data_IF_666324142452
#
_entry.id   IF_666324142452
#
_cell.length_a   1.000
_cell.length_b   1.000
_cell.length_c   1.000
_cell.angle_alpha   90.00
_cell.angle_beta   90.00
_cell.angle_gamma   90.00
#
_symmetry.space_group_name_H-M   'P 1'
#
loop_
_entity.id
_entity.type
_entity.pdbx_description
1 polymer ?
#
# COMPACT_ATOMS: atom_id res chain seq x y z
N UNK A 1 4.91 34.04 0.51
CA UNK A 1 4.98 32.85 1.83
C UNK A 1 3.84 32.45 1.83
N UNK A 2 3.74 31.19 0.86
CA UNK A 2 2.19 30.48 0.77
C UNK A 2 1.88 29.67 2.08
N UNK A 3 1.32 30.63 3.37
CA UNK A 3 0.56 30.04 4.54
C UNK A 3 0.05 28.48 4.00
N UNK A 4 0.52 27.18 4.54
CA UNK A 4 -0.24 26.15 3.96
C UNK A 4 -1.40 25.92 6.00
N UNK A 5 -2.74 26.09 5.76
CA UNK A 5 -3.37 26.07 6.49
C UNK A 5 -3.46 24.37 7.20
N UNK A 6 -3.00 24.59 8.48
CA UNK A 6 -2.95 22.81 8.86
C UNK A 6 -3.53 22.24 8.30
N UNK A 7 -3.17 21.19 8.22
CA UNK A 7 -3.89 19.92 7.35
C UNK A 7 -4.05 18.74 8.54
N UNK A 8 -5.26 18.68 8.23
CA UNK A 8 -5.88 17.39 9.20
C UNK A 8 -5.23 16.17 7.97
N UNK A 9 -3.82 15.25 8.32
CA UNK A 9 -3.40 14.28 7.78
C UNK A 9 -4.13 13.08 8.03
N UNK A 10 -4.57 12.60 7.33
CA UNK A 10 -5.29 11.10 7.34
C UNK A 10 -4.30 10.02 6.60
N UNK A 11 -3.39 9.48 7.34
CA UNK A 11 -2.99 8.38 6.95
C UNK A 11 -3.60 7.11 6.73
N UNK A 12 -4.15 6.55 6.16
CA UNK A 12 -5.03 5.83 5.62
C UNK A 12 -3.69 4.28 4.75
N UNK A 13 -3.14 3.90 5.85
CA UNK A 13 -2.42 2.68 5.37
C UNK A 13 -3.22 1.35 4.44
N UNK A 14 -3.35 1.75 3.28
CA UNK A 14 -4.09 0.24 2.48
C UNK A 14 -3.79 0.01 1.34
N UNK A 15 -3.01 -1.43 1.35
CA UNK A 15 -2.03 -1.79 0.16
C UNK A 15 -3.61 -1.86 -0.98
N UNK A 16 -3.15 -1.14 -2.25
CA UNK A 16 -3.98 -1.47 -3.22
C UNK A 16 -3.78 -1.51 -4.69
N UNK A 17 -4.91 -1.82 -5.52
CA UNK A 17 -5.12 -2.43 -6.56
C UNK A 17 -5.56 -1.58 -7.32
N UNK A 18 -5.56 -0.30 -8.04
CA UNK A 18 -6.08 0.74 -8.60
C UNK A 18 -6.38 0.75 -9.89
N UNK A 19 -7.56 0.24 -10.36
CA UNK A 19 -7.70 0.07 -11.86
C UNK A 19 -8.65 1.24 -12.63
N UNK A 20 -8.53 1.31 -14.07
CA UNK A 20 -8.83 1.98 -14.48
C UNK A 20 -10.44 3.35 -13.96
N UNK A 21 -11.37 2.00 -13.64
CA UNK A 21 -12.60 2.24 -13.07
C UNK A 21 -12.58 3.64 -11.87
N UNK A 22 -11.44 3.06 -10.93
CA UNK A 22 -11.17 3.66 -9.24
C UNK A 22 -10.73 4.76 -9.94
N UNK A 23 -9.25 4.98 -10.78
CA UNK A 23 -8.77 6.14 -10.97
C UNK A 23 -10.19 7.54 -11.86
N UNK A 24 -10.62 6.40 -12.32
CA UNK A 24 -11.93 7.55 -13.29
C UNK A 24 -12.96 8.07 -11.69
N UNK A 25 -13.18 7.26 -11.04
CA UNK A 25 -14.13 7.83 -9.77
C UNK A 25 -13.07 8.82 -8.81
N UNK A 26 -11.78 8.59 -8.46
CA UNK A 26 -10.97 9.76 -7.75
C UNK A 26 -10.78 11.01 -8.80
N UNK A 27 -10.76 10.80 -10.26
CA UNK A 27 -10.55 11.86 -10.96
C UNK A 27 -12.08 12.98 -10.62
N UNK A 28 -12.70 12.16 -11.40
CA UNK A 28 -14.00 12.65 -10.80
C UNK A 28 -14.92 13.33 -9.61
N UNK A 29 -14.11 12.56 -8.75
CA UNK A 29 -14.48 12.95 -7.27
C UNK A 29 -13.61 13.99 -6.72
N UNK A 30 -12.24 14.47 -7.27
CA UNK A 30 -11.83 15.84 -7.35
C UNK A 30 -12.03 16.70 -8.45
N UNK A 31 -12.55 16.60 -9.56
CA UNK A 31 -13.09 17.25 -10.40
C UNK A 31 -14.33 17.75 -9.66
N UNK A 32 -15.72 17.33 -8.87
CA UNK A 32 -16.10 18.19 -7.89
C UNK A 32 -15.86 19.58 -7.32
N UNK A 33 -14.37 19.23 -7.69
CA UNK A 33 -14.30 20.35 -7.19
C UNK A 33 -13.96 22.12 -7.80
N UNK A 34 -13.99 23.26 -7.41
CA UNK A 34 -13.69 24.22 -8.54
C UNK A 34 -12.09 24.77 -9.28
N UNK A 35 -12.08 24.26 -10.16
CA UNK A 35 -11.19 24.08 -10.75
C UNK A 35 -9.97 22.95 -11.74
N UNK A 36 -9.61 23.44 -12.54
CA UNK A 36 -8.76 22.45 -13.62
C UNK A 36 -8.11 21.77 -12.67
N UNK A 37 -8.64 20.21 -13.17
CA UNK A 37 -7.99 19.23 -12.71
C UNK A 37 -6.51 18.74 -13.44
N UNK A 38 -5.54 18.55 -12.74
CA UNK A 38 -4.44 18.35 -13.08
C UNK A 38 -3.91 16.55 -12.33
N UNK A 39 -3.32 15.68 -13.56
CA UNK A 39 -3.19 14.68 -13.18
C UNK A 39 -1.84 14.44 -13.38
N UNK A 40 -0.77 14.24 -12.06
CA UNK A 40 0.91 13.85 -12.21
C UNK A 40 0.99 12.31 -11.84
N UNK A 41 1.56 11.70 -12.67
CA UNK A 41 2.16 10.78 -12.32
C UNK A 41 3.62 10.15 -12.31
N UNK A 42 3.95 9.91 -10.85
CA UNK A 42 5.34 9.22 -11.19
C UNK A 42 5.65 7.98 -11.51
N UNK A 43 6.89 7.75 -12.25
CA UNK A 43 6.57 6.54 -12.79
C UNK A 43 8.27 5.65 -12.55
N UNK A 44 8.61 4.26 -12.29
CA UNK A 44 9.39 3.93 -12.05
C UNK A 44 10.57 4.41 -12.50
N UNK A 45 10.82 5.21 -13.71
CA UNK A 45 12.12 5.53 -14.56
C UNK A 45 12.27 6.56 -13.55
N UNK A 46 12.02 7.24 -13.00
CA UNK A 46 11.91 8.36 -12.18
C UNK A 46 11.24 9.73 -13.08
N UNK A 47 10.79 9.18 -13.70
CA UNK A 47 10.18 10.58 -14.54
C UNK A 47 8.85 10.96 -13.88
N UNK A 48 7.94 11.92 -14.27
CA UNK A 48 7.04 12.45 -13.62
C UNK A 48 6.57 12.83 -15.17
N UNK A 49 5.05 12.61 -15.20
CA UNK A 49 4.20 12.58 -16.29
C UNK A 49 3.43 13.76 -15.75
N UNK A 50 2.73 14.50 -16.71
CA UNK A 50 1.65 15.11 -16.30
C UNK A 50 0.54 14.78 -17.41
N UNK A 51 -0.86 14.64 -17.40
CA UNK A 51 -1.55 14.64 -17.60
C UNK A 51 -3.06 16.24 -17.80
N UNK A 52 -3.01 16.12 -18.72
CA UNK A 52 -4.18 17.77 -18.93
C UNK A 52 -5.60 16.75 -18.48
N UNK A 53 -5.71 15.90 -19.14
CA UNK A 53 -7.02 15.09 -19.00
C UNK A 53 -6.83 14.02 -17.94
N UNK A 54 -8.22 13.55 -17.88
CA UNK A 54 -8.12 11.86 -17.70
C UNK A 54 -7.97 10.70 -18.47
N UNK A 55 -8.46 11.26 -19.52
CA UNK A 55 -8.24 10.33 -20.98
C UNK A 55 -6.92 10.08 -21.36
N UNK A 56 -5.98 11.14 -20.86
CA UNK A 56 -4.95 10.80 -21.73
C UNK A 56 -3.99 10.32 -20.50
N UNK A 57 -4.57 9.86 -19.58
CA UNK A 57 -4.28 9.48 -18.22
C UNK A 57 -4.55 8.26 -18.85
N UNK A 58 -5.72 7.19 -18.93
CA UNK A 58 -6.49 6.15 -19.16
C UNK A 58 -5.59 5.41 -20.57
N UNK A 59 -5.65 6.78 -21.37
CA UNK A 59 -4.47 6.35 -22.86
C UNK A 59 -3.21 5.84 -22.53
N UNK A 60 -2.77 6.06 -20.99
CA UNK A 60 -1.09 5.96 -20.61
C UNK A 60 -1.21 4.39 -20.86
N UNK A 61 -0.01 3.97 -21.15
CA UNK A 61 -0.05 1.98 -21.73
C UNK A 61 0.89 1.70 -20.34
N UNK A 62 1.32 2.62 -19.69
CA UNK A 62 2.17 1.82 -18.42
C UNK A 62 3.07 0.58 -18.64
N UNK A 63 4.32 0.45 -19.43
CA UNK A 63 4.68 -0.26 -19.92
C UNK A 63 5.69 -0.40 -18.48
N UNK A 64 6.25 -2.21 -18.30
CA UNK A 64 7.10 -1.97 -16.63
C UNK A 64 8.32 -1.22 -16.53
N UNK A 65 8.64 -0.97 -17.59
CA UNK A 65 10.18 0.18 -17.73
C UNK A 65 9.41 1.41 -16.84
N UNK A 66 8.21 1.96 -16.85
CA UNK A 66 7.45 3.16 -16.64
C UNK A 66 6.49 3.00 -16.37
N UNK A 67 6.39 2.05 -15.05
CA UNK A 67 5.48 1.61 -14.81
C UNK A 67 5.17 2.82 -13.95
N UNK A 68 3.69 3.16 -13.46
CA UNK A 68 3.34 3.91 -12.27
C UNK A 68 3.15 3.90 -11.19
N UNK A 69 4.68 4.71 -10.33
CA UNK A 69 4.58 4.00 -8.69
C UNK A 69 3.63 5.52 -8.16
N UNK A 70 3.37 6.48 -8.49
CA UNK A 70 2.75 7.21 -7.44
C UNK A 70 1.87 8.12 -8.58
N UNK A 71 0.09 8.48 -8.25
CA UNK A 71 0.02 9.22 -9.32
C UNK A 71 -1.24 10.08 -8.35
N UNK A 72 -1.01 11.53 -8.77
CA UNK A 72 -1.61 12.66 -7.87
C UNK A 72 -2.85 13.50 -8.53
N UNK A 73 -3.61 13.46 -8.10
CA UNK A 73 -5.09 14.36 -8.18
C UNK A 73 -4.93 16.11 -7.45
N UNK A 74 -4.94 16.66 -8.22
CA UNK A 74 -4.79 18.16 -7.92
C UNK A 74 -6.08 18.89 -8.27
N UNK A 75 -7.01 19.44 -8.31
CA UNK A 75 -7.79 20.33 -7.98
C UNK A 75 -7.32 21.94 -7.39
N UNK A 76 -7.67 22.66 -7.97
CA UNK A 76 -7.19 24.11 -7.69
C UNK A 76 -7.97 25.15 -8.25
N UNK A 77 -8.74 25.84 -6.99
CA UNK A 77 -9.18 27.06 -7.40
C UNK A 77 -8.94 28.05 -8.21
N UNK A 78 -8.84 29.19 -8.84
CA UNK A 78 -8.73 29.95 -9.43
C UNK A 78 -7.81 31.46 -8.48
N UNK A 79 -8.52 31.15 -7.49
CA UNK A 79 -8.59 31.87 -6.08
C UNK A 79 -7.31 31.73 -4.98
N UNK A 80 -7.11 30.00 -4.93
CA UNK A 80 -6.33 29.47 -4.39
C UNK A 80 -6.77 28.90 -3.19
N UNK A 81 -7.83 29.38 -2.71
CA UNK A 81 -8.48 28.74 -1.29
C UNK A 81 -9.09 28.24 -1.45
N UNK A 82 -9.33 27.07 -2.63
CA UNK A 82 -10.00 25.48 -2.49
C UNK A 82 -9.32 24.78 -2.99
N UNK A 83 -8.49 23.91 -2.49
CA UNK A 83 -7.57 22.62 -3.02
C UNK A 83 -8.18 21.57 -2.47
N UNK A 84 -7.95 20.66 -3.54
CA UNK A 84 -8.31 19.12 -3.09
C UNK A 84 -7.24 18.23 -4.29
N UNK A 85 -6.55 17.94 -2.85
CA UNK A 85 -5.18 16.69 -3.12
C UNK A 85 -5.59 15.45 -3.06
N UNK A 86 -5.52 14.51 -4.36
CA UNK A 86 -5.52 12.73 -3.45
C UNK A 86 -4.21 12.30 -4.52
N UNK A 87 -3.08 12.05 -3.19
CA UNK A 87 -2.14 10.99 -3.46
C UNK A 87 -2.09 9.90 -3.71
N UNK A 88 -2.21 9.19 -4.62
CA UNK A 88 -2.07 7.47 -4.51
C UNK A 88 -0.71 7.21 -4.87
N UNK A 89 -0.10 6.29 -3.78
CA UNK A 89 0.91 5.53 -3.88
C UNK A 89 2.35 5.64 -2.98
N UNK A 90 3.11 4.93 -2.91
CA UNK A 90 5.02 4.86 -1.88
C UNK A 90 4.98 6.61 -2.07
N UNK A 91 5.25 7.41 -0.97
CA UNK A 91 6.52 8.46 -0.80
C UNK A 91 7.92 7.90 -0.73
N UNK A 92 9.04 8.59 -1.19
CA UNK A 92 10.22 8.37 -1.44
C UNK A 92 10.76 6.63 0.00
N UNK A 93 11.41 6.09 -0.47
CA UNK A 93 12.60 5.80 0.57
C UNK A 93 12.81 4.94 2.13
N UNK A 94 11.38 5.37 2.88
CA UNK A 94 11.44 4.65 3.89
C UNK A 94 10.00 4.97 4.91
N UNK A 95 9.00 5.63 4.04
CA UNK A 95 7.59 5.54 4.45
C UNK A 95 7.26 4.27 3.55
N UNK A 96 6.93 3.02 4.14
CA UNK A 96 6.19 1.84 3.24
C UNK A 96 4.75 1.78 2.80
N UNK A 97 3.94 2.74 3.44
CA UNK A 97 2.57 2.86 3.15
C UNK A 97 1.31 3.61 3.22
N UNK A 98 2.09 5.36 2.86
CA UNK A 98 1.32 6.40 2.91
C UNK A 98 0.28 6.50 1.83
N UNK A 99 -0.69 5.85 1.57
CA UNK A 99 -1.56 6.20 0.76
C UNK A 99 -2.31 6.79 -0.18
N UNK A 100 -3.41 7.74 0.66
CA UNK A 100 -3.85 8.81 0.66
C UNK A 100 -3.56 10.06 1.36
N UNK A 101 -2.89 11.05 0.67
CA UNK A 101 -2.61 12.58 1.20
C UNK A 101 -4.22 13.29 0.73
N UNK A 102 -4.69 13.87 1.91
CA UNK A 102 -5.45 14.86 1.57
C UNK A 102 -5.29 16.01 1.79
N UNK A 103 -5.29 17.14 1.38
CA UNK A 103 -5.27 19.15 1.64
C UNK A 103 -6.17 19.25 1.09
N UNK A 104 -6.28 20.76 1.67
CA UNK A 104 -6.85 21.75 1.35
C UNK A 104 -8.24 22.02 1.78
N UNK A 105 -8.58 23.39 2.22
CA UNK A 105 -10.26 23.92 2.48
C UNK A 105 -11.46 22.74 2.33
N UNK A 106 -11.06 22.78 1.26
CA UNK A 106 -12.03 21.12 0.70
C UNK A 106 -12.30 19.91 1.16
N UNK A 107 -10.70 19.53 1.48
CA UNK A 107 -10.85 18.18 1.95
C UNK A 107 -11.45 18.37 3.38
N UNK A 108 -11.54 19.19 4.41
CA UNK A 108 -12.43 19.25 5.74
C UNK A 108 -13.53 18.84 5.24
N UNK A 109 -14.31 18.58 4.51
CA UNK A 109 -16.24 17.90 3.84
C UNK A 109 -16.16 16.50 4.32
N UNK A 110 -16.73 16.57 6.09
CA UNK A 110 -16.93 14.97 5.92
C UNK A 110 -17.34 13.79 4.81
N UNK A 111 -18.11 14.57 3.82
CA UNK A 111 -18.69 13.77 2.51
C UNK A 111 -17.76 13.26 1.70
N UNK A 112 -16.24 14.13 1.41
CA UNK A 112 -14.92 14.12 0.81
C UNK A 112 -14.06 12.82 1.23
N UNK A 113 -14.36 12.71 2.20
CA UNK A 113 -13.63 11.73 2.96
C UNK A 113 -14.42 10.55 2.91
N UNK A 114 -15.40 11.06 2.80
CA UNK A 114 -16.60 9.38 3.37
C UNK A 114 -15.94 8.32 2.26
N UNK A 115 -16.49 9.70 0.94
CA UNK A 115 -16.33 9.05 -0.34
C UNK A 115 -14.54 8.49 -0.94
N UNK A 116 -14.04 9.18 -0.42
CA UNK A 116 -12.69 8.70 -0.65
C UNK A 116 -12.50 7.58 -0.42
N UNK A 117 -12.68 6.98 0.87
CA UNK A 117 -12.75 6.06 1.93
C UNK A 117 -13.17 4.87 0.92
N UNK A 118 -14.59 5.41 1.34
CA UNK A 118 -15.29 3.99 -0.14
C UNK A 118 -14.35 3.70 -1.39
N UNK A 119 -13.98 4.82 -2.31
CA UNK A 119 -13.17 4.24 -2.83
C UNK A 119 -12.07 3.37 -2.71
N UNK A 120 -11.28 3.84 -1.95
CA UNK A 120 -9.67 3.21 -1.26
C UNK A 120 -10.32 2.30 -0.88
N UNK A 121 -11.81 2.03 -0.34
CA UNK A 121 -11.68 0.37 0.23
C UNK A 121 -11.93 -0.42 -0.80
N UNK A 122 -12.88 0.07 -1.90
CA UNK A 122 -13.25 -0.76 -3.39
C UNK A 122 -11.77 -1.55 -3.88
N UNK A 123 -10.50 -0.36 -3.97
CA UNK A 123 -9.44 -0.89 -4.53
C UNK A 123 -8.72 -1.72 -3.48
N UNK A 124 -8.67 -2.07 -2.56
CA UNK A 124 -8.37 -3.06 -1.28
C UNK A 124 -8.26 -4.47 -2.29
N UNK A 125 -7.21 -5.23 -2.36
CA UNK A 125 -7.38 -6.54 -2.34
C UNK A 125 -7.22 -7.08 -1.39
N UNK A 126 -8.06 -8.95 -1.54
CA UNK A 126 -7.78 -9.81 -0.69
C UNK A 126 -6.38 -9.47 0.12
N UNK A 127 -5.57 -10.00 -0.33
CA UNK A 127 -3.92 -9.68 0.36
C UNK A 127 -3.36 -8.64 1.07
N UNK A 128 -4.71 -7.59 1.20
CA UNK A 128 -4.27 -6.36 1.66
C UNK A 128 -3.96 -6.06 3.09
N UNK A 129 -3.97 -7.21 3.98
CA UNK A 129 -4.38 -7.65 5.81
C UNK A 129 -2.90 -8.05 5.36
N UNK A 130 -2.52 -9.05 4.81
CA UNK A 130 -0.83 -9.75 5.21
C UNK A 130 0.00 -8.88 4.29
N UNK A 131 -0.43 -8.12 3.27
CA UNK A 131 0.30 -6.90 3.06
C UNK A 131 0.87 -5.97 3.61
N UNK A 132 0.22 -5.73 4.89
CA UNK A 132 0.39 -4.61 6.27
C UNK A 132 1.27 -5.34 7.55
N UNK A 133 1.67 -6.38 6.98
CA UNK A 133 2.62 -7.18 8.19
C UNK A 133 3.85 -6.45 8.39
N UNK A 134 3.94 -5.84 9.07
CA UNK A 134 5.65 -4.85 9.28
C UNK A 134 6.67 -5.76 9.75
N UNK A 135 8.13 -5.69 9.36
CA UNK A 135 8.75 -6.77 9.69
C UNK A 135 9.17 -6.20 11.51
N UNK A 136 8.80 -5.62 11.28
CA UNK A 136 9.31 -5.35 13.36
C UNK A 136 7.56 -6.22 14.28
N UNK A 137 6.62 -6.29 13.27
CA UNK A 137 5.57 -7.37 14.12
C UNK A 137 5.94 -8.33 14.35
N UNK A 138 6.76 -9.04 13.49
CA UNK A 138 7.04 -10.57 13.19
C UNK A 138 8.64 -10.67 14.49
N UNK A 139 9.12 -9.68 14.58
CA UNK A 139 10.45 -9.50 15.23
C UNK A 139 9.94 -9.43 16.81
N UNK A 140 8.78 -8.53 16.92
CA UNK A 140 8.02 -8.43 18.16
C UNK A 140 7.21 -9.65 18.72
N UNK A 141 7.10 -10.43 18.13
CA UNK A 141 6.41 -11.91 18.39
C UNK A 141 7.69 -13.08 18.39
N UNK A 142 8.76 -12.81 18.10
CA UNK A 142 10.01 -13.69 18.04
C UNK A 142 10.56 -13.42 19.46
N UNK A 143 11.14 -12.35 19.91
CA UNK A 143 11.12 -11.74 21.46
C UNK A 143 10.17 -11.94 22.93
N UNK A 144 9.07 -12.23 22.40
CA UNK A 144 8.33 -12.04 23.69
C UNK A 144 8.56 -13.21 24.01
N UNK A 145 8.82 -14.12 23.64
CA UNK A 145 9.33 -15.65 24.17
C UNK A 145 10.59 -15.25 24.87
N UNK A 146 11.94 -14.81 24.75
CA UNK A 146 12.61 -14.54 25.14
C UNK A 146 12.91 -13.46 26.43
N UNK A 147 11.69 -12.68 25.99
CA UNK A 147 11.22 -12.03 27.22
C UNK A 147 10.50 -12.42 28.42
N UNK A 148 9.61 -13.48 28.54
CA UNK A 148 9.12 -14.06 28.97
C UNK A 148 10.41 -15.30 29.88
N UNK A 149 11.54 -15.72 28.85
CA UNK A 149 12.29 -16.45 29.82
C UNK A 149 13.40 -15.62 30.70
N UNK A 150 13.38 -14.60 30.36
CA UNK A 150 14.19 -13.60 31.15
C UNK A 150 13.56 -13.03 32.60
N UNK A 151 12.11 -12.76 32.50
CA UNK A 151 11.22 -12.51 33.36
C UNK A 151 11.30 -13.36 34.80
N UNK A 152 10.61 -14.62 33.99
CA UNK A 152 10.16 -16.11 35.33
C UNK A 152 11.02 -16.79 35.54
N UNK A 153 12.61 -16.64 35.05
CA UNK A 153 14.02 -17.20 35.58
C UNK A 153 13.24 -18.95 35.26
N UNK A 154 13.26 -18.79 33.84
CA UNK A 154 13.01 -20.31 33.16
C UNK A 154 14.50 -21.07 33.53
N UNK A 155 14.32 -22.62 33.51
CA UNK A 155 15.40 -23.26 33.87
C UNK A 155 16.16 -23.51 32.22
N UNK A 156 17.30 -23.20 32.25
CA UNK A 156 18.15 -23.18 31.54
C UNK A 156 17.86 -23.86 29.86
N UNK A 157 17.52 -25.32 30.65
CA UNK A 157 17.34 -26.35 29.29
C UNK A 157 16.28 -25.40 28.37
N UNK A 158 15.00 -25.06 29.18
CA UNK A 158 13.83 -23.92 28.28
C UNK A 158 14.50 -23.31 27.51
N UNK A 159 15.36 -22.21 28.14
CA UNK A 159 15.43 -21.02 27.32
C UNK A 159 16.62 -21.21 26.21
N UNK A 160 17.51 -22.77 26.20
CA UNK A 160 18.35 -23.31 25.60
C UNK A 160 16.78 -23.74 24.26
N UNK A 161 15.92 -24.47 24.63
CA UNK A 161 14.89 -25.12 23.71
C UNK A 161 14.39 -23.89 22.85
N UNK A 162 14.16 -22.70 23.25
CA UNK A 162 13.42 -21.45 22.73
C UNK A 162 14.32 -20.78 22.00
N UNK A 163 15.82 -20.52 21.93
CA UNK A 163 16.60 -20.09 21.42
C UNK A 163 16.84 -20.84 20.09
N UNK A 164 16.67 -21.94 20.32
CA UNK A 164 16.68 -23.18 19.81
C UNK A 164 15.42 -23.15 18.34
N UNK A 165 14.50 -22.44 18.85
CA UNK A 165 13.47 -22.55 18.52
C UNK A 165 13.30 -21.12 17.12
N UNK A 166 13.63 -20.03 17.73
CA UNK A 166 13.79 -18.80 17.57
C UNK A 166 14.89 -18.51 16.53
N UNK A 167 16.08 -19.55 16.41
CA UNK A 167 16.99 -19.84 15.43
C UNK A 167 15.84 -20.19 14.38
N UNK A 168 15.52 -21.65 14.57
CA UNK A 168 14.85 -22.50 13.19
C UNK A 168 13.74 -21.46 13.00
N UNK A 169 13.39 -20.74 13.36
CA UNK A 169 12.07 -20.23 13.06
C UNK A 169 12.09 -18.69 12.30
N UNK A 170 12.64 -18.04 13.03
CA UNK A 170 12.84 -17.04 12.87
C UNK A 170 13.51 -16.07 11.30
N UNK A 171 14.47 -16.82 10.87
CA UNK A 171 15.19 -16.50 9.61
C UNK A 171 14.27 -17.20 8.51
N UNK A 172 13.72 -18.06 8.59
CA UNK A 172 12.79 -18.48 7.42
C UNK A 172 11.57 -17.42 7.55
N UNK A 173 10.58 -17.03 8.83
CA UNK A 173 9.96 -16.33 8.97
C UNK A 173 10.25 -14.75 8.30
N UNK A 174 11.57 -14.66 8.69
CA UNK A 174 12.21 -12.80 7.93
C UNK A 174 12.32 -13.05 6.40
N UNK A 175 12.93 -14.21 5.94
CA UNK A 175 12.89 -14.27 4.49
C UNK A 175 11.43 -14.25 4.03
N UNK A 176 10.22 -15.58 4.66
CA UNK A 176 9.22 -14.58 4.25
C UNK A 176 8.41 -13.64 3.82
N UNK A 177 8.62 -12.82 5.17
CA UNK A 177 8.46 -11.22 5.21
C UNK A 177 9.09 -10.45 3.80
N UNK A 178 10.22 -11.07 3.38
CA UNK A 178 11.03 -10.18 2.73
C UNK A 178 10.57 -10.62 1.42
N UNK A 179 10.95 -11.94 1.03
CA UNK A 179 9.93 -12.54 -0.14
C UNK A 179 7.97 -11.93 -0.44
N UNK A 180 7.81 -11.39 0.57
CA UNK A 180 6.22 -10.85 0.81
C UNK A 180 6.37 -9.54 -0.17
N UNK A 181 7.11 -9.06 0.24
CA UNK A 181 7.35 -7.44 -0.97
C UNK A 181 7.15 -8.04 -2.22
N UNK A 182 7.96 -8.86 -2.87
CA UNK A 182 7.80 -9.76 -4.61
C UNK A 182 6.39 -9.96 -4.59
N UNK A 183 5.61 -10.68 -3.96
CA UNK A 183 4.74 -11.39 -4.55
C UNK A 183 3.36 -10.31 -3.66
N UNK A 184 3.24 -9.52 -2.68
CA UNK A 184 2.35 -8.47 -2.40
C UNK A 184 2.65 -7.35 -2.76
N UNK A 185 2.49 -6.61 -3.96
CA UNK A 185 3.05 -5.22 -4.00
C UNK A 185 1.96 -4.06 -2.98
N UNK A 186 2.65 -3.11 -2.14
CA UNK A 186 1.30 -2.38 -1.74
C UNK A 186 0.73 -1.51 -2.52
N UNK A 187 1.39 -0.59 -3.56
CA UNK A 187 0.27 -0.06 -4.41
C UNK A 187 1.00 -0.56 -5.88
N UNK A 188 -0.65 -0.91 -6.81
CA UNK A 188 -0.59 -1.51 -8.20
C UNK A 188 -1.77 -0.44 -8.57
N UNK A 189 -0.78 0.05 -9.65
CA UNK A 189 -1.94 0.42 -11.04
C UNK A 189 -2.46 -0.74 -12.06
N UNK A 190 -2.98 -0.93 -12.23
CA UNK A 190 -3.92 -1.47 -13.46
C UNK A 190 -4.44 -0.90 -14.72
N UNK A 191 -3.58 0.22 -15.28
CA UNK A 191 -4.30 1.02 -16.22
C UNK A 191 -3.56 0.46 -17.51
N UNK A 192 -3.55 0.70 -18.48
CA UNK A 192 -3.29 -0.25 -19.76
C UNK A 192 -2.70 -1.59 -19.34
N UNK A 193 -1.32 -1.83 -20.21
CA UNK A 193 -0.56 -2.60 -20.04
C UNK A 193 -0.29 -3.66 -18.35
N UNK A 194 -0.86 -2.37 -17.33
CA UNK A 194 -0.58 -3.03 -16.05
C UNK A 194 -1.57 -3.29 -15.39
N UNK A 195 -2.85 -3.43 -16.19
CA UNK A 195 -3.75 -4.88 -16.20
C UNK A 195 -3.54 -5.57 -16.52
N UNK A 196 -3.02 -6.11 -17.29
CA UNK A 196 -2.01 -7.76 -17.80
C UNK A 196 -1.60 -8.19 -17.00
N UNK A 197 -0.69 -7.63 -16.28
CA UNK A 197 0.11 -7.70 -15.64
C UNK A 197 -0.44 -7.89 -13.80
N UNK A 198 -1.56 -7.05 -13.52
CA UNK A 198 -1.93 -7.60 -12.54
C UNK A 198 -3.02 -8.79 -12.42
N UNK A 199 -3.39 -8.98 -14.07
CA UNK A 199 -3.88 -10.14 -14.28
C UNK A 199 -3.11 -11.81 -14.23
N UNK A 200 -2.13 -11.08 -14.49
CA UNK A 200 -0.75 -12.99 -14.54
C UNK A 200 -0.82 -12.79 -13.27
N UNK A 201 -0.38 -11.80 -12.72
CA UNK A 201 0.48 -12.31 -11.57
C UNK A 201 -0.37 -12.73 -10.23
N UNK A 202 -1.74 -12.49 -10.50
CA UNK A 202 -2.92 -12.82 -9.75
C UNK A 202 -2.99 -14.55 -9.09
N UNK A 203 -2.91 -15.21 -10.42
CA UNK A 203 -2.91 -16.43 -9.96
C UNK A 203 -1.40 -17.18 -9.01
N UNK A 204 -0.27 -16.51 -9.43
CA UNK A 204 1.04 -16.20 -8.98
C UNK A 204 0.62 -16.11 -7.51
N UNK A 205 0.13 -15.04 -6.98
CA UNK A 205 0.05 -15.13 -5.43
C UNK A 205 -0.88 -16.08 -4.64
N UNK A 206 -1.88 -16.27 -5.89
CA UNK A 206 -2.88 -17.50 -5.03
C UNK A 206 -2.01 -18.69 -4.97
N UNK A 207 -1.20 -19.02 -5.64
CA UNK A 207 -0.68 -20.47 -5.65
C UNK A 207 0.59 -20.54 -4.51
N UNK A 208 1.41 -19.25 -4.72
CA UNK A 208 2.14 -19.05 -3.26
C UNK A 208 1.33 -18.78 -2.00
N UNK A 209 0.13 -18.22 -1.88
CA UNK A 209 -0.69 -18.45 -0.49
C UNK A 209 -1.02 -20.06 0.01
N UNK A 210 -1.71 -20.81 -0.77
CA UNK A 210 -1.76 -21.86 -1.17
C UNK A 210 -0.65 -23.00 -0.40
N UNK A 211 0.46 -22.66 -0.92
CA UNK A 211 1.87 -23.28 -0.56
C UNK A 211 2.24 -23.07 0.55
N UNK A 212 2.12 -21.81 1.04
CA UNK A 212 2.21 -21.94 2.30
C UNK A 212 1.56 -21.89 3.53
N UNK A 213 0.07 -22.09 3.12
CA UNK A 213 -0.84 -23.04 3.90
C UNK A 213 -0.83 -23.95 4.20
N UNK A 214 -0.63 -24.89 2.84
CA UNK A 214 -0.81 -26.69 2.59
C UNK A 214 0.65 -27.06 3.63
N UNK A 215 2.05 -26.04 3.35
CA UNK A 215 3.47 -26.56 4.33
C UNK A 215 3.13 -26.41 5.63
N UNK A 216 1.76 -25.44 6.59
CA UNK A 216 2.02 -25.35 7.77
C UNK A 216 1.18 -25.95 8.16
N UNK A 217 0.24 -26.30 7.60
CA UNK A 217 -0.90 -27.50 8.12
C UNK A 217 -0.15 -29.15 8.45
N UNK A 218 0.15 -29.44 6.81
CA UNK A 218 1.41 -31.00 6.99
C UNK A 218 2.19 -30.45 7.96
N UNK A 219 2.35 -29.72 8.62
CA UNK A 219 3.91 -30.23 9.91
C UNK A 219 3.09 -30.31 11.02
N UNK A 220 2.04 -29.80 11.34
CA UNK A 220 0.66 -29.51 12.16
C UNK A 220 0.85 -30.80 12.51
N UNK A 221 -0.16 -31.96 11.01
CA UNK A 221 -0.49 -32.93 11.35
C UNK A 221 0.61 -34.42 11.64
N UNK A 222 1.70 -33.74 11.58
CA UNK A 222 2.80 -35.21 11.71
C UNK A 222 3.56 -34.61 12.77
N UNK A 223 3.74 -33.95 13.73
CA UNK A 223 4.20 -33.75 15.01
C UNK A 223 2.95 -33.79 16.15
#
# INVERSE_FOLDING_TARGET
>A
MRFRPDVDVQHTYVAFAATARDVTKLGQLVGTYPGKVTVEARCRDGLKRSFGTLEELLGYENPVRAAITRLEFSANSSDGLLMAEVILGSLERFDEAKNVWLSGKASNEPSFHARVAEILDGMRPWYSRIAKLHVSTVGFYLLLPAYGVLKYNLHYVDALALIGAVAVIGPPAWCALWLRRLWFPVSTFAIGQGLERHKRELPARWLATLVCCLRTVSKVTRG
#
